data_IF_510272883164
#
_entry.id   IF_510272883164
#
_cell.length_a   1.000
_cell.length_b   1.000
_cell.length_c   1.000
_cell.angle_alpha   90.00
_cell.angle_beta   90.00
_cell.angle_gamma   90.00
#
_symmetry.space_group_name_H-M   'P 1'
#
loop_
_entity.id
_entity.type
_entity.pdbx_description
1 polymer ?
#
# COMPACT_ATOMS: atom_id res chain seq x y z
N UNK A 1 4.38 -44.82 33.22
CA UNK A 1 5.22 -45.30 31.98
C UNK A 1 4.87 -43.79 30.74
N UNK A 2 5.56 -42.71 31.17
CA UNK A 2 6.52 -41.87 30.93
C UNK A 2 6.69 -41.81 29.39
N UNK A 3 6.15 -40.73 28.52
CA UNK A 3 6.99 -39.57 29.36
C UNK A 3 8.05 -39.25 27.96
N UNK A 4 7.89 -38.36 27.63
CA UNK A 4 8.95 -37.33 26.88
C UNK A 4 7.89 -36.15 25.86
N UNK A 5 7.93 -35.05 26.30
CA UNK A 5 7.69 -34.16 26.26
C UNK A 5 8.46 -32.56 27.51
N UNK A 6 9.93 -32.87 26.37
CA UNK A 6 10.93 -32.09 26.87
C UNK A 6 11.72 -31.67 25.14
N UNK A 7 12.01 -30.50 24.73
CA UNK A 7 11.93 -29.07 25.17
C UNK A 7 12.62 -28.55 24.10
N UNK A 8 11.70 -27.81 23.27
CA UNK A 8 12.54 -26.53 22.61
C UNK A 8 11.47 -25.52 22.34
N UNK A 9 11.59 -24.47 24.02
CA UNK A 9 11.54 -23.26 24.13
C UNK A 9 12.87 -22.73 24.56
N UNK A 10 13.27 -22.36 23.28
CA UNK A 10 14.44 -20.97 23.23
C UNK A 10 15.04 -20.71 21.91
N UNK A 11 15.21 -19.66 21.84
CA UNK A 11 16.09 -18.96 20.76
C UNK A 11 14.70 -18.33 19.35
N UNK A 12 13.77 -17.65 19.75
CA UNK A 12 13.46 -17.14 19.19
C UNK A 12 13.67 -15.42 19.97
N UNK A 13 14.58 -14.48 20.39
CA UNK A 13 14.48 -13.47 20.85
C UNK A 13 15.67 -13.12 20.19
N UNK A 14 15.75 -11.72 19.24
CA UNK A 14 16.73 -11.39 18.55
C UNK A 14 16.15 -11.32 17.16
N UNK A 15 14.97 -10.57 16.53
CA UNK A 15 15.03 -10.04 15.35
C UNK A 15 14.20 -8.63 15.43
N UNK A 16 14.86 -8.01 16.48
CA UNK A 16 14.06 -6.39 16.07
C UNK A 16 15.30 -5.61 15.00
N UNK A 17 15.40 -5.90 14.37
CA UNK A 17 16.26 -4.76 13.08
C UNK A 17 15.11 -3.55 13.25
N UNK A 18 15.65 -2.68 14.01
CA UNK A 18 15.85 -1.20 14.09
C UNK A 18 15.96 -0.87 12.72
N UNK A 19 15.03 0.11 11.91
CA UNK A 19 15.36 0.64 10.68
C UNK A 19 16.20 1.92 11.31
N UNK A 20 17.69 1.84 10.96
CA UNK A 20 18.16 2.81 11.42
C UNK A 20 18.40 3.35 9.62
N UNK A 21 17.84 4.49 9.69
CA UNK A 21 18.07 5.53 8.77
C UNK A 21 19.77 5.57 8.61
N UNK A 22 20.65 5.38 7.30
CA UNK A 22 21.74 5.57 7.01
C UNK A 22 21.80 7.21 7.27
N UNK A 23 22.27 7.52 7.87
CA UNK A 23 22.39 9.50 7.86
C UNK A 23 23.83 8.93 7.61
N UNK A 24 24.32 9.10 6.15
CA UNK A 24 25.77 9.09 5.55
C UNK A 24 26.19 10.93 6.36
N UNK A 25 26.82 10.98 7.38
CA UNK A 25 27.81 12.52 7.72
C UNK A 25 29.27 11.83 7.03
N UNK A 26 29.64 12.96 6.44
CA UNK A 26 30.73 13.30 6.45
C UNK A 26 31.70 12.66 6.13
N UNK A 27 32.95 12.67 5.04
CA UNK A 27 34.00 13.04 5.31
C UNK A 27 34.48 12.75 3.95
N UNK A 28 35.04 13.85 3.50
CA UNK A 28 36.52 14.73 3.43
C UNK A 28 37.15 13.91 2.54
N UNK A 29 37.80 15.24 1.67
CA UNK A 29 39.15 14.96 1.06
C UNK A 29 39.16 14.07 -0.10
N UNK A 30 39.04 15.16 -1.56
CA UNK A 30 40.43 15.14 -2.16
C UNK A 30 39.84 15.83 -3.75
N UNK A 31 39.91 17.42 -3.72
CA UNK A 31 40.65 17.74 -4.05
C UNK A 31 41.35 17.22 -5.27
N UNK A 32 41.12 16.93 -6.36
CA UNK A 32 41.68 17.21 -7.71
C UNK A 32 40.63 18.08 -8.94
N UNK A 33 41.11 19.80 -8.22
CA UNK A 33 42.16 20.46 -8.45
C UNK A 33 42.73 19.98 -10.22
N UNK A 34 42.20 20.13 -11.19
CA UNK A 34 42.55 20.04 -12.36
C UNK A 34 43.13 21.46 -12.31
N UNK A 35 44.91 21.34 -11.97
CA UNK A 35 44.81 22.52 -12.19
C UNK A 35 45.09 22.65 -13.90
N UNK A 36 44.22 23.88 -14.50
CA UNK A 36 44.28 24.11 -16.24
C UNK A 36 45.49 25.41 -15.35
N UNK A 37 46.80 24.78 -14.65
CA UNK A 37 47.73 25.63 -15.09
C UNK A 37 48.24 25.05 -16.44
N UNK A 38 48.46 25.55 -17.25
CA UNK A 38 49.54 26.19 -18.19
C UNK A 38 50.64 24.66 -18.63
N UNK A 39 49.71 24.01 -19.91
CA UNK A 39 50.47 23.81 -20.95
C UNK A 39 50.59 24.41 -22.04
N UNK A 40 51.82 25.09 -21.95
CA UNK A 40 52.42 25.97 -23.08
C UNK A 40 51.70 25.88 -24.04
N UNK A 41 51.22 26.98 -24.88
CA UNK A 41 51.15 27.40 -26.09
C UNK A 41 52.41 27.70 -26.51
N UNK A 42 53.29 26.76 -26.39
CA UNK A 42 54.97 27.09 -26.84
C UNK A 42 54.91 26.03 -28.69
N UNK A 43 53.91 26.00 -29.29
CA UNK A 43 53.71 25.13 -30.61
C UNK A 43 53.23 26.41 -31.79
N UNK A 44 53.39 27.25 -31.77
CA UNK A 44 53.53 28.05 -33.24
C UNK A 44 54.31 28.79 -33.61
N UNK A 45 55.87 28.35 -33.05
CA UNK A 45 57.08 28.48 -33.57
C UNK A 45 57.22 27.33 -34.62
N UNK A 46 56.94 26.08 -34.47
CA UNK A 46 57.63 25.15 -35.58
C UNK A 46 57.60 25.47 -37.13
N UNK A 47 56.15 25.68 -37.50
CA UNK A 47 56.36 25.44 -38.93
C UNK A 47 57.15 26.84 -40.03
N UNK A 48 56.94 28.08 -39.25
CA UNK A 48 57.75 29.16 -39.72
C UNK A 48 59.23 28.61 -39.33
N UNK A 49 59.72 28.57 -38.68
CA UNK A 49 60.57 28.07 -38.43
C UNK A 49 61.54 27.46 -39.22
N UNK A 50 60.77 26.25 -39.62
CA UNK A 50 61.10 24.91 -40.49
C UNK A 50 61.23 25.70 -42.10
N UNK A 51 60.12 26.69 -41.99
CA UNK A 51 60.03 26.99 -43.47
C UNK A 51 61.67 28.39 -43.91
N UNK A 52 61.73 28.67 -42.57
CA UNK A 52 63.25 29.35 -42.76
C UNK A 52 64.39 28.75 -42.81
N UNK A 53 64.52 27.90 -42.01
CA UNK A 53 65.64 27.07 -42.55
C UNK A 53 66.08 26.23 -43.16
N UNK A 54 64.50 26.11 -44.04
CA UNK A 54 64.56 25.29 -45.58
C UNK A 54 64.63 26.11 -47.07
N UNK A 55 64.44 27.59 -46.98
CA UNK A 55 64.62 28.81 -47.35
C UNK A 55 66.15 29.19 -47.72
N UNK A 56 66.68 29.21 -45.90
CA UNK A 56 68.24 29.32 -45.76
C UNK A 56 68.70 27.99 -46.14
N UNK A 57 68.23 26.94 -46.16
CA UNK A 57 69.49 25.80 -46.85
C UNK A 57 69.34 25.80 -48.26
N UNK A 58 68.59 26.21 -48.95
CA UNK A 58 67.77 26.65 -50.36
C UNK A 58 69.38 26.77 -50.78
N UNK A 59 68.74 28.60 -49.84
CA UNK A 59 69.99 29.65 -50.34
C UNK A 59 71.62 28.74 -50.14
N UNK A 60 71.80 28.57 -49.54
CA UNK A 60 73.22 27.81 -49.49
C UNK A 60 73.55 26.59 -50.44
N UNK A 61 72.49 25.65 -50.96
CA UNK A 61 72.74 25.02 -51.78
C UNK A 61 72.71 25.62 -53.14
N UNK A 62 72.18 26.72 -53.33
CA UNK A 62 72.10 27.80 -54.50
C UNK A 62 73.87 28.47 -54.64
N UNK A 63 74.21 28.69 -53.57
CA UNK A 63 75.46 29.06 -53.09
C UNK A 63 76.70 28.64 -53.33
N UNK A 64 76.63 27.00 -52.94
CA UNK A 64 77.67 25.98 -53.24
C UNK A 64 77.29 26.13 -54.87
N UNK A 65 76.18 25.24 -55.01
CA UNK A 65 76.18 25.26 -56.58
C UNK A 65 76.91 26.83 -57.55
N UNK A 66 76.92 27.62 -57.30
CA UNK A 66 77.61 29.05 -57.94
C UNK A 66 79.13 28.87 -57.65
N UNK A 67 79.55 28.52 -56.18
CA UNK A 67 81.24 28.13 -55.92
C UNK A 67 81.50 27.00 -56.78
N UNK A 68 81.15 25.83 -56.94
CA UNK A 68 81.01 25.08 -57.64
C UNK A 68 81.22 25.37 -58.97
N UNK A 69 80.26 25.92 -59.65
CA UNK A 69 80.55 26.43 -61.43
C UNK A 69 81.69 27.33 -61.64
N UNK A 70 82.13 28.25 -60.36
CA UNK A 70 83.13 28.86 -60.60
C UNK A 70 84.58 28.07 -60.35
N UNK A 71 84.62 27.09 -59.59
CA UNK A 71 85.71 25.93 -59.70
C UNK A 71 86.13 25.71 -60.77
N UNK A 72 84.75 24.90 -61.41
CA UNK A 72 84.96 24.62 -63.00
C UNK A 72 85.72 25.29 -64.24
N UNK A 73 86.02 26.78 -64.24
CA UNK A 73 86.42 27.51 -64.59
C UNK A 73 88.21 28.19 -64.53
N UNK A 74 88.24 27.28 -63.02
CA UNK A 74 89.67 27.71 -62.98
C UNK A 74 90.89 26.62 -63.79
N UNK A 75 90.90 26.94 -64.95
CA UNK A 75 91.89 26.28 -65.60
C UNK A 75 93.32 26.64 -65.17
N UNK A 76 93.86 25.56 -64.50
CA UNK A 76 95.35 26.06 -63.87
C UNK A 76 96.54 26.09 -65.45
N UNK A 77 96.36 26.22 -66.39
CA UNK A 77 97.16 26.44 -67.85
C UNK A 77 96.44 27.93 -68.12
N UNK A 78 97.45 28.83 -68.17
CA UNK A 78 96.66 29.96 -69.47
C UNK A 78 96.61 29.51 -70.57
N UNK A 79 95.99 30.37 -71.34
CA UNK A 79 95.14 29.92 -72.30
C UNK A 79 96.25 28.92 -74.24
N UNK A 80 97.95 29.37 -73.50
CA UNK A 80 98.68 28.71 -74.24
C UNK A 80 99.21 27.79 -73.41
N UNK A 81 98.71 26.97 -72.45
CA UNK A 81 99.40 25.56 -72.04
C UNK A 81 100.66 25.65 -70.84
N UNK A 82 100.80 26.82 -70.63
CA UNK A 82 101.89 26.86 -69.67
C UNK A 82 101.57 27.11 -68.29
N UNK A 83 102.42 26.69 -67.45
CA UNK A 83 102.58 26.81 -65.78
C UNK A 83 102.85 28.80 -65.16
N UNK A 84 101.50 29.43 -64.73
CA UNK A 84 102.14 30.59 -64.37
C UNK A 84 103.01 30.85 -64.06
N UNK A 85 103.48 31.92 -63.46
CA UNK A 85 104.89 32.04 -62.84
C UNK A 85 104.07 31.87 -61.13
N UNK A 86 105.67 31.79 -60.00
CA UNK A 86 105.51 30.97 -58.82
C UNK A 86 103.79 31.85 -58.12
N UNK A 87 103.75 33.29 -58.00
CA UNK A 87 103.79 34.13 -56.88
C UNK A 87 101.75 33.94 -57.39
N UNK A 88 101.72 33.96 -59.19
CA UNK A 88 100.30 33.42 -59.64
C UNK A 88 100.08 31.99 -58.71
N UNK A 89 100.94 31.49 -59.45
CA UNK A 89 100.51 29.86 -58.59
C UNK A 89 99.67 29.76 -57.43
N UNK A 90 100.87 30.42 -56.27
CA UNK A 90 100.53 30.84 -55.01
C UNK A 90 99.09 31.42 -54.89
N UNK A 91 99.00 32.44 -55.04
CA UNK A 91 97.71 32.85 -54.93
C UNK A 91 96.40 32.39 -55.35
N UNK A 92 96.71 31.47 -56.57
CA UNK A 92 95.49 31.00 -57.51
C UNK A 92 95.32 29.72 -56.22
N UNK A 93 96.15 28.68 -55.16
CA UNK A 93 96.03 27.93 -54.59
C UNK A 93 95.29 28.37 -53.25
N UNK A 94 96.12 29.91 -53.13
CA UNK A 94 95.21 29.89 -51.67
C UNK A 94 94.03 30.42 -51.58
N UNK A 95 93.79 30.97 -52.79
CA UNK A 95 92.09 31.24 -53.81
C UNK A 95 91.27 29.78 -53.47
N UNK A 96 91.61 28.82 -53.88
CA UNK A 96 91.26 27.32 -54.18
C UNK A 96 91.46 26.64 -52.43
N UNK A 97 92.17 27.03 -51.73
CA UNK A 97 92.27 26.51 -50.03
C UNK A 97 90.95 27.37 -49.42
N UNK A 98 90.74 28.95 -49.80
CA UNK A 98 89.50 29.78 -49.25
C UNK A 98 88.33 29.17 -49.42
N UNK A 99 88.80 28.80 -51.24
CA UNK A 99 87.22 28.03 -51.57
C UNK A 99 86.37 27.47 -51.21
N UNK A 100 87.91 26.30 -51.36
CA UNK A 100 87.50 24.46 -49.88
C UNK A 100 86.94 24.93 -48.58
N UNK A 101 87.51 26.20 -48.05
CA UNK A 101 87.24 26.24 -46.94
C UNK A 101 85.41 27.02 -46.84
N UNK A 102 85.54 27.71 -47.51
CA UNK A 102 84.09 28.11 -47.93
C UNK A 102 82.97 26.86 -48.38
N UNK A 103 83.54 26.11 -49.20
CA UNK A 103 82.60 24.71 -49.33
C UNK A 103 82.40 23.81 -48.21
N UNK A 104 83.54 23.71 -47.30
CA UNK A 104 83.25 22.65 -46.50
C UNK A 104 82.44 23.65 -45.31
N UNK A 105 82.64 24.43 -44.77
CA UNK A 105 81.68 25.34 -43.84
C UNK A 105 80.38 25.51 -44.51
N UNK A 106 79.61 25.44 -46.01
CA UNK A 106 78.94 25.17 -46.49
C UNK A 106 78.37 24.01 -46.27
N UNK A 107 79.08 22.77 -46.28
CA UNK A 107 78.98 21.60 -46.51
C UNK A 107 78.28 21.38 -45.17
N UNK A 108 79.45 21.44 -44.28
CA UNK A 108 78.52 21.32 -42.52
C UNK A 108 77.42 22.12 -42.23
N UNK A 109 77.03 23.33 -42.73
CA UNK A 109 75.38 23.78 -42.54
C UNK A 109 74.84 22.89 -43.24
N UNK A 110 75.02 22.34 -44.58
CA UNK A 110 73.76 21.46 -45.02
C UNK A 110 73.64 20.38 -43.91
N UNK A 111 74.26 19.80 -43.43
CA UNK A 111 74.39 18.34 -42.43
C UNK A 111 74.04 19.03 -41.52
N UNK A 112 74.31 20.19 -40.64
CA UNK A 112 73.42 21.06 -39.24
C UNK A 112 72.18 20.98 -39.79
N UNK A 113 71.70 21.39 -41.09
CA UNK A 113 70.06 22.00 -41.51
C UNK A 113 69.11 20.43 -41.85
N UNK A 114 69.93 19.46 -42.43
CA UNK A 114 69.21 18.16 -42.22
C UNK A 114 69.35 17.07 -40.99
N UNK A 115 70.30 17.70 -40.21
CA UNK A 115 70.05 17.15 -38.84
C UNK A 115 68.50 17.78 -38.17
N UNK A 116 68.71 18.63 -37.99
CA UNK A 116 68.11 20.10 -37.60
C UNK A 116 66.47 19.45 -38.11
N UNK A 117 65.95 19.10 -39.24
CA UNK A 117 64.99 18.60 -40.30
C UNK A 117 64.53 17.35 -39.34
N UNK A 118 65.72 16.24 -39.01
CA UNK A 118 64.84 15.08 -38.73
C UNK A 118 64.94 15.29 -37.25
N UNK A 119 65.93 15.85 -36.22
CA UNK A 119 65.33 16.34 -35.40
C UNK A 119 63.61 16.56 -35.09
N UNK A 120 63.32 17.58 -35.82
CA UNK A 120 62.17 18.39 -36.19
C UNK A 120 61.09 17.08 -36.26
N UNK A 121 61.45 16.45 -37.40
CA UNK A 121 60.44 15.08 -38.22
C UNK A 121 59.69 14.34 -36.59
N UNK A 122 61.43 13.58 -36.17
CA UNK A 122 61.19 13.19 -34.64
C UNK A 122 60.96 13.51 -34.10
N UNK A 123 60.45 14.69 -33.39
CA UNK A 123 60.03 15.31 -32.54
C UNK A 123 58.19 15.29 -32.72
N UNK A 124 57.93 15.51 -34.11
CA UNK A 124 56.49 15.84 -34.84
C UNK A 124 55.70 14.45 -34.93
N UNK A 125 57.03 13.45 -34.99
CA UNK A 125 56.30 12.01 -35.16
C UNK A 125 56.13 11.11 -33.54
N UNK A 126 56.63 11.88 -32.49
CA UNK A 126 56.57 11.28 -31.26
C UNK A 126 55.25 12.27 -30.94
N UNK A 127 55.25 13.42 -31.28
CA UNK A 127 54.04 13.85 -31.05
C UNK A 127 52.62 13.38 -31.31
N UNK A 128 52.92 13.07 -32.47
CA UNK A 128 51.63 12.03 -33.13
C UNK A 128 51.38 11.15 -32.63
N UNK A 129 52.44 10.00 -31.85
CA UNK A 129 52.42 9.05 -31.65
C UNK A 129 51.54 8.72 -30.71
N UNK A 130 52.01 9.90 -29.81
CA UNK A 130 51.38 10.50 -28.10
C UNK A 130 49.71 10.90 -28.52
N UNK A 131 49.54 11.48 -29.17
CA UNK A 131 48.13 11.81 -29.35
C UNK A 131 47.43 10.62 -30.29
N UNK A 132 47.69 9.70 -30.92
CA UNK A 132 47.40 8.63 -31.45
C UNK A 132 47.23 7.31 -30.39
N UNK A 133 48.59 7.60 -29.28
CA UNK A 133 48.13 6.44 -27.91
C UNK A 133 46.90 6.84 -27.19
N UNK A 134 47.06 8.22 -26.93
CA UNK A 134 45.80 8.71 -25.86
C UNK A 134 44.66 8.39 -26.35
N UNK A 135 44.37 8.86 -27.84
CA UNK A 135 43.09 8.68 -28.69
C UNK A 135 42.50 6.99 -28.67
N UNK A 136 43.59 6.34 -28.77
CA UNK A 136 43.37 5.09 -28.76
C UNK A 136 42.94 4.60 -27.03
N UNK A 137 43.92 4.86 -26.54
CA UNK A 137 42.90 4.78 -25.31
C UNK A 137 41.87 5.17 -24.94
N UNK A 138 41.89 6.39 -25.15
CA UNK A 138 39.84 7.06 -25.10
C UNK A 138 38.88 6.19 -26.00
N UNK A 139 39.30 5.58 -26.95
CA UNK A 139 38.54 4.79 -27.75
C UNK A 139 38.16 3.34 -26.94
N UNK A 140 39.23 3.00 -26.90
CA UNK A 140 38.92 1.31 -25.47
C UNK A 140 38.38 1.81 -24.78
N UNK A 141 38.35 2.77 -23.60
CA UNK A 141 37.54 3.48 -22.54
C UNK A 141 36.32 3.62 -22.60
N UNK A 142 35.95 4.02 -23.96
CA UNK A 142 34.58 4.36 -24.43
C UNK A 142 33.84 3.49 -25.29
N UNK A 143 34.58 2.41 -25.69
CA UNK A 143 33.98 0.71 -25.98
C UNK A 143 33.93 0.01 -24.88
N UNK A 144 34.20 -0.06 -23.55
CA UNK A 144 34.76 -0.32 -22.39
C UNK A 144 33.17 0.18 -21.82
N UNK A 145 32.93 1.16 -22.16
CA UNK A 145 31.63 1.70 -21.12
C UNK A 145 30.28 1.33 -21.90
N UNK A 146 30.44 1.66 -23.25
CA UNK A 146 29.49 1.02 -24.16
C UNK A 146 28.98 -0.37 -23.91
N UNK A 147 30.06 -1.09 -24.05
CA UNK A 147 29.92 -2.41 -23.40
C UNK A 147 29.49 -2.93 -21.89
N UNK A 148 29.77 -1.80 -20.75
CA UNK A 148 28.96 -2.23 -19.79
C UNK A 148 27.61 -1.48 -19.65
N UNK A 149 27.45 -0.49 -20.42
CA UNK A 149 25.73 0.16 -20.50
C UNK A 149 25.19 -0.64 -21.10
N UNK A 150 25.62 -1.57 -22.37
CA UNK A 150 24.68 -2.91 -22.84
C UNK A 150 24.22 -3.64 -22.45
N UNK A 151 25.50 -4.27 -21.65
CA UNK A 151 24.65 -5.11 -20.65
C UNK A 151 24.44 -5.20 -19.53
N UNK A 152 24.39 -3.55 -19.21
CA UNK A 152 23.11 -3.17 -17.68
C UNK A 152 21.56 -2.82 -18.53
N UNK A 153 21.88 -2.92 -19.76
CA UNK A 153 20.38 -2.45 -20.57
C UNK A 153 19.71 -3.90 -20.61
N UNK A 154 20.31 -5.11 -20.61
CA UNK A 154 19.87 -6.49 -21.05
C UNK A 154 20.04 -6.82 -19.41
N UNK A 155 20.51 -6.25 -18.59
CA UNK A 155 20.08 -6.42 -17.47
C UNK A 155 18.59 -6.62 -16.58
N UNK A 156 18.67 -5.13 -17.26
CA UNK A 156 17.35 -4.23 -17.05
C UNK A 156 16.17 -4.75 -17.47
N UNK A 157 16.62 -4.54 -18.97
CA UNK A 157 15.37 -5.49 -19.51
C UNK A 157 14.82 -7.00 -19.27
N UNK A 158 15.85 -7.88 -18.51
CA UNK A 158 15.66 -8.78 -18.21
C UNK A 158 14.72 -8.79 -16.72
N UNK A 159 14.80 -7.77 -15.58
CA UNK A 159 14.47 -7.75 -14.62
C UNK A 159 12.65 -6.68 -14.98
N UNK A 160 12.75 -6.16 -15.96
CA UNK A 160 11.55 -5.75 -16.12
C UNK A 160 10.48 -6.79 -16.83
N UNK A 161 11.10 -8.26 -17.33
CA UNK A 161 10.34 -8.94 -17.62
C UNK A 161 9.65 -9.91 -16.61
N UNK A 162 10.97 -10.36 -15.63
CA UNK A 162 10.57 -10.59 -14.47
C UNK A 162 9.47 -10.06 -13.52
N UNK A 163 9.49 -8.69 -13.66
CA UNK A 163 9.11 -7.72 -12.38
C UNK A 163 7.23 -7.54 -13.41
N UNK A 164 7.23 -8.05 -14.81
CA UNK A 164 6.15 -7.87 -15.13
C UNK A 164 5.50 -9.25 -15.04
N UNK A 165 6.09 -10.31 -15.00
CA UNK A 165 5.43 -11.62 -14.84
C UNK A 165 5.36 -11.97 -13.43
N UNK A 166 5.78 -11.26 -12.38
CA UNK A 166 5.35 -11.00 -11.06
C UNK A 166 4.13 -10.04 -10.73
N UNK A 167 3.72 -9.50 -11.87
CA UNK A 167 2.66 -8.27 -11.85
C UNK A 167 1.15 -9.11 -11.82
N UNK A 168 1.73 -9.95 -13.48
CA UNK A 168 0.55 -10.44 -13.81
C UNK A 168 0.15 -11.86 -12.73
N UNK A 169 1.15 -12.46 -12.13
CA UNK A 169 0.92 -13.50 -11.07
C UNK A 169 -0.14 -12.79 -10.06
N UNK A 170 0.14 -11.30 -9.43
CA UNK A 170 -0.18 -11.03 -8.64
C UNK A 170 -1.69 -10.31 -8.58
N UNK A 171 -1.66 -9.88 -9.71
CA UNK A 171 -3.18 -9.85 -10.96
C UNK A 171 -3.89 -11.30 -11.25
N UNK A 172 -3.52 -12.06 -11.65
CA UNK A 172 -4.43 -13.65 -11.28
C UNK A 172 -4.68 -14.19 -9.44
N UNK A 173 -3.54 -13.70 -9.05
CA UNK A 173 -3.96 -13.89 -7.47
C UNK A 173 -4.90 -12.96 -6.52
N UNK A 174 -4.93 -11.95 -6.97
CA UNK A 174 -5.91 -10.93 -6.66
C UNK A 174 -7.36 -11.17 -6.80
N UNK A 175 -7.64 -11.52 -8.33
CA UNK A 175 -8.60 -12.38 -9.24
C UNK A 175 -9.49 -13.56 -8.51
N UNK A 176 -8.65 -14.10 -8.04
CA UNK A 176 -9.00 -15.68 -7.32
C UNK A 176 -9.41 -15.01 -6.01
N UNK A 177 -8.77 -14.17 -5.51
CA UNK A 177 -8.85 -13.61 -4.26
C UNK A 177 -10.42 -12.92 -3.98
N UNK A 178 -10.52 -12.40 -4.96
CA UNK A 178 -11.69 -11.46 -4.93
C UNK A 178 -13.08 -12.35 -5.38
N UNK A 179 -12.89 -13.90 -6.35
CA UNK A 179 -13.76 -14.37 -6.90
C UNK A 179 -14.23 -15.55 -5.41
N UNK A 180 -13.13 -15.95 -4.94
CA UNK A 180 -13.26 -16.41 -3.62
C UNK A 180 -14.56 -15.64 -2.03
N UNK A 181 -13.93 -14.92 -2.35
CA UNK A 181 -14.47 -13.55 -1.22
C UNK A 181 -15.92 -13.31 -1.85
N UNK A 182 -16.35 -13.55 -2.98
CA UNK A 182 -17.65 -12.93 -3.46
C UNK A 182 -18.91 -14.48 -3.12
N UNK A 183 -18.10 -15.62 -3.80
CA UNK A 183 -18.51 -16.49 -3.43
C UNK A 183 -18.69 -16.79 -1.98
N UNK A 184 -18.26 -16.41 -0.84
CA UNK A 184 -18.03 -16.70 0.69
C UNK A 184 -19.06 -15.80 0.73
N UNK A 185 -19.28 -14.36 0.55
CA UNK A 185 -20.08 -13.57 0.90
C UNK A 185 -21.70 -14.02 0.24
N UNK A 186 -21.47 -14.48 -0.70
CA UNK A 186 -22.59 -15.18 -1.07
C UNK A 186 -22.91 -16.36 -0.23
N UNK A 187 -22.16 -17.27 -0.25
CA UNK A 187 -22.65 -18.22 0.81
C UNK A 187 -22.90 -17.59 2.39
N UNK A 188 -22.42 -16.72 2.61
CA UNK A 188 -22.53 -16.35 4.19
C UNK A 188 -24.34 -15.52 4.04
N UNK A 189 -24.38 -14.80 3.16
CA UNK A 189 -25.94 -14.33 2.78
C UNK A 189 -27.11 -14.97 2.74
N UNK A 190 -26.70 -16.51 2.13
CA UNK A 190 -27.72 -17.59 2.27
C UNK A 190 -28.23 -18.01 3.48
N UNK A 191 -26.56 -18.82 4.40
CA UNK A 191 -26.58 -18.89 5.46
C UNK A 191 -27.41 -17.87 6.55
N UNK A 192 -27.25 -16.58 6.55
CA UNK A 192 -28.04 -15.69 7.26
C UNK A 192 -29.83 -15.56 6.97
N UNK A 193 -30.01 -15.73 5.79
CA UNK A 193 -31.46 -15.86 5.17
C UNK A 193 -31.81 -17.37 5.71
N UNK A 194 -31.50 -18.24 5.74
CA UNK A 194 -31.86 -19.65 6.45
C UNK A 194 -31.91 -19.36 8.00
N UNK A 195 -30.89 -18.72 8.70
CA UNK A 195 -30.94 -18.45 10.00
C UNK A 195 -32.46 -17.60 10.67
N UNK A 196 -32.34 -16.58 9.57
CA UNK A 196 -33.35 -15.50 9.73
C UNK A 196 -34.87 -15.83 9.20
N UNK A 197 -34.97 -17.04 8.69
CA UNK A 197 -36.48 -18.24 8.59
C UNK A 197 -36.61 -19.08 9.49
N UNK A 198 -35.25 -19.27 9.98
CA UNK A 198 -35.55 -20.53 11.39
C UNK A 198 -35.84 -19.64 12.52
N UNK A 199 -35.16 -18.70 12.62
CA UNK A 199 -35.87 -17.71 14.15
C UNK A 199 -37.36 -17.34 13.56
N UNK A 200 -37.86 -16.62 12.35
CA UNK A 200 -39.30 -16.38 12.37
C UNK A 200 -40.12 -17.88 12.50
N UNK A 201 -39.45 -18.92 12.55
CA UNK A 201 -40.53 -20.28 12.63
C UNK A 201 -40.13 -20.55 14.50
N UNK A 202 -39.24 -20.42 14.61
CA UNK A 202 -38.82 -20.28 16.12
C UNK A 202 -40.19 -19.06 16.78
N UNK A 203 -40.19 -18.29 16.67
CA UNK A 203 -40.94 -16.62 17.11
C UNK A 203 -41.98 -16.96 16.61
N UNK A 204 -42.92 -18.13 15.53
CA UNK A 204 -43.98 -18.58 15.94
C UNK A 204 -44.95 -19.60 15.70
N UNK A 205 -43.56 -20.46 16.71
CA UNK A 205 -43.63 -21.50 17.88
C UNK A 205 -43.66 -21.40 19.06
N UNK A 206 -42.83 -20.08 19.39
CA UNK A 206 -43.02 -19.58 20.85
C UNK A 206 -44.42 -18.57 21.25
N UNK A 207 -45.06 -18.11 19.67
CA UNK A 207 -46.21 -17.52 19.73
C UNK A 207 -47.54 -18.27 19.99
N UNK A 208 -47.19 -19.70 19.57
CA UNK A 208 -48.42 -20.49 19.60
C UNK A 208 -48.43 -21.42 20.80
N UNK A 209 -46.99 -21.39 21.46
CA UNK A 209 -47.03 -21.77 22.77
C UNK A 209 -47.13 -20.83 23.84
N UNK A 210 -46.98 -19.80 23.56
CA UNK A 210 -47.74 -18.52 24.48
C UNK A 210 -48.93 -17.69 24.54
N UNK A 211 -49.77 -18.40 23.33
CA UNK A 211 -51.20 -18.63 22.68
C UNK A 211 -52.16 -19.58 23.68
N UNK A 212 -50.90 -20.76 23.95
CA UNK A 212 -51.44 -22.38 24.28
C UNK A 212 -51.73 -22.28 25.95
N UNK A 213 -50.63 -21.54 26.31
CA UNK A 213 -50.47 -21.23 27.73
C UNK A 213 -51.56 -20.48 27.87
N UNK A 214 -51.59 -19.06 27.36
CA UNK A 214 -52.88 -18.55 27.91
C UNK A 214 -54.35 -19.00 27.89
N UNK A 215 -54.28 -19.78 26.55
CA UNK A 215 -55.60 -20.17 26.69
C UNK A 215 -56.26 -21.49 27.88
N UNK A 216 -54.99 -22.35 28.27
CA UNK A 216 -54.94 -23.14 29.22
C UNK A 216 -55.36 -22.53 30.74
N UNK A 217 -54.42 -21.32 30.80
CA UNK A 217 -54.62 -20.18 32.39
C UNK A 217 -56.32 -19.72 32.25
N UNK A 218 -56.50 -19.49 31.33
CA UNK A 218 -58.00 -18.72 31.25
C UNK A 218 -58.95 -19.83 31.51
N UNK A 219 -58.77 -21.63 30.58
CA UNK A 219 -60.02 -21.94 31.00
C UNK A 219 -59.51 -22.47 32.31
N UNK A 220 -58.44 -22.45 32.91
CA UNK A 220 -58.51 -23.42 34.24
C UNK A 220 -58.87 -21.90 35.20
N UNK A 221 -58.96 -20.93 34.75
CA UNK A 221 -59.35 -19.66 35.79
C UNK A 221 -61.21 -19.37 35.91
N UNK A 222 -61.54 -19.36 34.50
CA UNK A 222 -62.53 -20.34 34.15
C UNK A 222 -63.77 -20.98 34.84
N UNK A 223 -62.74 -22.36 34.84
CA UNK A 223 -63.04 -23.49 35.72
C UNK A 223 -63.44 -23.27 37.21
N UNK A 224 -62.35 -22.20 37.96
CA UNK A 224 -61.91 -22.17 39.32
C UNK A 224 -63.10 -20.94 39.89
N UNK A 225 -63.51 -20.29 39.13
CA UNK A 225 -64.54 -19.41 38.38
C UNK A 225 -65.76 -19.62 38.84
N UNK A 226 -66.01 -20.49 37.93
CA UNK A 226 -67.24 -21.19 37.87
C UNK A 226 -67.60 -22.27 39.29
N UNK A 227 -66.66 -22.99 39.34
CA UNK A 227 -66.66 -23.84 40.52
C UNK A 227 -66.67 -23.12 42.37
N UNK A 228 -65.81 -22.04 42.09
CA UNK A 228 -66.29 -20.86 43.52
C UNK A 228 -67.66 -20.73 42.98
N UNK A 229 -67.95 -20.16 42.29
CA UNK A 229 -69.57 -19.61 42.02
C UNK A 229 -70.70 -20.90 42.41
N UNK A 230 -70.75 -21.87 42.10
CA UNK A 230 -71.36 -23.30 42.42
C UNK A 230 -71.24 -23.52 44.09
N UNK A 231 -70.13 -23.40 44.50
CA UNK A 231 -69.59 -24.11 45.93
C UNK A 231 -70.47 -23.27 46.71
N UNK A 232 -70.15 -21.85 46.43
CA UNK A 232 -71.28 -21.18 47.60
C UNK A 232 -72.17 -20.96 47.55
N UNK A 233 -72.74 -20.96 45.98
CA UNK A 233 -74.47 -21.58 46.42
C UNK A 233 -74.74 -22.75 46.82
N UNK A 234 -74.03 -23.86 47.15
CA UNK A 234 -74.35 -25.02 48.13
C UNK A 234 -75.41 -24.60 49.29
N UNK A 235 -76.00 -25.23 49.71
CA UNK A 235 -76.27 -25.13 51.08
C UNK A 235 -75.33 -25.74 52.44
N UNK A 236 -74.44 -26.74 51.94
CA UNK A 236 -73.44 -26.60 52.74
C UNK A 236 -72.87 -24.87 53.07
N UNK A 237 -72.74 -24.12 52.68
CA UNK A 237 -71.95 -23.01 53.00
C UNK A 237 -72.85 -21.89 52.74
N UNK A 238 -74.37 -22.02 52.72
CA UNK A 238 -75.12 -21.13 52.81
C UNK A 238 -75.99 -21.12 54.58
N UNK A 239 -76.01 -22.20 54.93
CA UNK A 239 -76.32 -22.64 56.35
C UNK A 239 -75.29 -22.07 57.54
N UNK A 240 -74.11 -22.00 57.51
CA UNK A 240 -73.33 -21.39 58.69
C UNK A 240 -72.88 -20.06 58.22
N UNK A 241 -73.44 -19.26 56.87
CA UNK A 241 -73.42 -18.14 57.16
C UNK A 241 -74.50 -16.89 57.55
N UNK A 242 -75.44 -17.58 56.96
CA UNK A 242 -76.90 -17.24 57.43
C UNK A 242 -76.99 -17.51 58.94
N UNK A 243 -76.59 -18.43 59.34
CA UNK A 243 -76.29 -18.68 61.15
C UNK A 243 -75.74 -17.37 61.89
N UNK A 244 -74.68 -17.35 61.12
CA UNK A 244 -73.63 -16.67 61.62
C UNK A 244 -73.59 -15.10 61.49
N UNK A 245 -74.47 -14.57 60.59
CA UNK A 245 -75.12 -13.33 60.58
C UNK A 245 -76.53 -12.92 61.00
N UNK A 246 -77.23 -14.19 61.11
CA UNK A 246 -78.07 -13.86 62.30
C UNK A 246 -78.09 -13.54 63.46
N UNK A 247 -77.09 -14.27 64.11
CA UNK A 247 -76.39 -14.13 65.57
C UNK A 247 -75.82 -12.30 65.55
N UNK A 248 -75.29 -12.61 64.75
CA UNK A 248 -73.98 -10.90 64.98
C UNK A 248 -74.59 -9.95 64.69
N UNK A 249 -75.60 -9.72 64.00
CA UNK A 249 -76.36 -8.31 63.57
C UNK A 249 -77.61 -8.16 63.58
N UNK A 250 -78.24 -7.89 64.94
CA UNK A 250 -79.77 -7.82 65.49
C UNK A 250 -80.84 -7.25 64.96
N UNK A 251 -80.27 -6.07 64.77
CA UNK A 251 -80.95 -4.52 64.31
C UNK A 251 -81.07 -4.15 63.47
N UNK A 252 -80.89 -4.71 62.28
CA UNK A 252 -81.65 -4.46 60.57
C UNK A 252 -81.91 -5.25 59.39
N UNK A 253 -83.17 -5.05 58.96
CA UNK A 253 -82.75 -6.37 57.73
C UNK A 253 -82.06 -6.34 56.67
N UNK A 254 -82.21 -4.53 56.27
CA UNK A 254 -80.94 -4.49 55.13
C UNK A 254 -79.61 -4.41 55.42
N UNK A 255 -78.85 -3.70 56.38
CA UNK A 255 -77.95 -3.81 56.60
C UNK A 255 -77.20 -5.81 56.87
N UNK A 256 -78.10 -6.63 57.41
CA UNK A 256 -77.84 -7.98 56.96
C UNK A 256 -78.48 -8.82 56.04
N UNK A 257 -79.02 -8.11 55.20
CA UNK A 257 -78.68 -8.48 53.23
C UNK A 257 -77.73 -8.46 52.73
N UNK A 258 -77.01 -6.81 53.32
CA UNK A 258 -76.08 -6.54 52.69
C UNK A 258 -74.65 -7.14 53.56
N UNK A 259 -74.51 -7.44 54.51
CA UNK A 259 -73.60 -8.13 55.04
C UNK A 259 -73.55 -9.79 54.74
N UNK A 260 -74.43 -10.42 54.44
CA UNK A 260 -74.97 -12.07 53.74
C UNK A 260 -74.06 -11.70 52.30
N UNK A 261 -75.05 -10.57 51.40
CA UNK A 261 -74.32 -11.17 49.98
C UNK A 261 -72.67 -10.35 50.26
N UNK A 262 -72.26 -9.51 51.04
CA UNK A 262 -71.14 -8.94 51.25
C UNK A 262 -69.77 -10.16 52.01
N UNK A 263 -70.56 -11.09 53.04
CA UNK A 263 -69.54 -12.14 53.76
C UNK A 263 -69.36 -13.34 51.99
N UNK A 264 -70.89 -13.46 51.26
CA UNK A 264 -70.83 -14.17 50.38
C UNK A 264 -69.47 -13.75 48.93
N UNK A 265 -69.42 -12.96 49.05
CA UNK A 265 -68.53 -12.06 47.99
C UNK A 265 -66.82 -12.25 48.31
N UNK A 266 -66.63 -12.17 50.04
CA UNK A 266 -65.50 -12.17 50.59
C UNK A 266 -65.17 -13.53 50.43
N UNK A 267 -65.67 -14.41 50.71
CA UNK A 267 -65.67 -15.50 50.40
C UNK A 267 -65.62 -16.64 49.42
N UNK A 268 -66.20 -15.73 48.48
CA UNK A 268 -65.74 -16.20 46.87
C UNK A 268 -64.16 -15.70 46.45
N UNK A 269 -63.89 -14.29 46.64
CA UNK A 269 -62.63 -14.34 46.99
C UNK A 269 -61.60 -14.87 47.13
N UNK A 270 -61.72 -14.89 48.94
CA UNK A 270 -61.15 -16.10 49.24
C UNK A 270 -60.62 -17.39 49.21
N UNK A 271 -61.94 -18.53 48.35
CA UNK A 271 -61.91 -19.36 47.80
C UNK A 271 -61.37 -19.33 46.37
N UNK A 272 -61.82 -18.41 45.10
CA UNK A 272 -60.34 -18.05 44.11
C UNK A 272 -58.95 -18.12 44.26
N UNK A 273 -59.00 -17.43 45.58
CA UNK A 273 -57.25 -16.91 45.93
C UNK A 273 -56.51 -18.55 46.28
N UNK A 274 -57.52 -19.20 47.07
CA UNK A 274 -57.48 -20.89 47.52
C UNK A 274 -56.93 -21.78 46.76
N UNK A 275 -57.70 -21.71 45.68
CA UNK A 275 -57.57 -22.73 44.84
C UNK A 275 -56.85 -22.46 43.59
N UNK A 276 -56.67 -21.14 43.30
CA UNK A 276 -55.81 -20.53 42.42
C UNK A 276 -53.85 -20.85 43.04
N UNK A 277 -53.82 -20.87 44.31
CA UNK A 277 -52.58 -21.12 44.86
C UNK A 277 -52.25 -22.55 44.79
N UNK A 278 -53.63 -23.47 45.06
CA UNK A 278 -53.51 -24.96 44.70
C UNK A 278 -53.03 -25.03 43.59
N UNK A 279 -53.97 -24.70 42.62
CA UNK A 279 -53.76 -24.96 40.82
C UNK A 279 -52.24 -24.43 40.57
N UNK A 280 -51.57 -23.41 41.05
CA UNK A 280 -50.27 -23.62 41.07
C UNK A 280 -49.21 -24.50 41.31
N UNK A 281 -49.60 -25.26 43.03
CA UNK A 281 -48.73 -25.73 43.58
C UNK A 281 -49.21 -27.63 42.96
N UNK A 282 -49.76 -27.92 42.05
CA UNK A 282 -50.22 -29.07 41.16
C UNK A 282 -49.80 -28.93 39.90
N UNK A 283 -49.23 -27.56 39.11
CA UNK A 283 -48.68 -27.43 38.35
C UNK A 283 -49.96 -27.29 36.78
N UNK A 284 -51.00 -26.99 37.08
CA UNK A 284 -52.28 -27.10 36.66
C UNK A 284 -51.93 -25.20 36.29
N UNK A 285 -51.52 -24.72 36.62
CA UNK A 285 -51.65 -22.74 35.83
C UNK A 285 -50.13 -22.71 35.93
N UNK A 286 -49.52 -21.96 34.68
CA UNK A 286 -48.77 -21.11 34.82
C UNK A 286 -48.65 -19.59 35.06
N UNK A 287 -48.14 -19.07 36.12
CA UNK A 287 -48.29 -18.20 36.66
C UNK A 287 -47.30 -16.83 35.60
N UNK A 288 -48.27 -17.36 34.64
CA UNK A 288 -47.70 -16.40 32.61
C UNK A 288 -48.79 -15.38 32.34
N UNK A 289 -49.71 -16.00 32.56
CA UNK A 289 -51.02 -14.40 32.51
C UNK A 289 -51.41 -13.95 33.75
N UNK A 290 -50.94 -12.31 33.90
CA UNK A 290 -51.45 -11.24 34.94
C UNK A 290 -53.10 -11.77 34.61
N UNK A 291 -53.48 -11.90 35.76
CA UNK A 291 -55.23 -11.63 35.71
C UNK A 291 -55.95 -10.20 35.39
N UNK A 292 -55.19 -9.16 35.35
CA UNK A 292 -54.85 -7.75 35.13
C UNK A 292 -55.65 -7.42 34.09
N UNK A 293 -55.24 -7.96 32.86
CA UNK A 293 -55.87 -7.83 31.14
C UNK A 293 -57.32 -8.37 31.30
N UNK A 294 -57.92 -9.19 31.57
CA UNK A 294 -59.06 -10.23 31.79
C UNK A 294 -60.21 -9.27 32.94
N UNK A 295 -59.49 -8.62 34.53
CA UNK A 295 -60.07 -7.76 35.16
C UNK A 295 -60.41 -6.59 34.41
N UNK A 296 -59.40 -6.20 33.35
CA UNK A 296 -59.59 -4.56 32.95
C UNK A 296 -60.45 -5.03 31.39
N UNK A 297 -60.61 -5.99 31.02
CA UNK A 297 -61.58 -6.66 29.65
C UNK A 297 -62.66 -6.31 29.82
N UNK A 298 -63.04 -7.27 30.80
CA UNK A 298 -63.98 -7.45 31.37
C UNK A 298 -65.15 -6.53 32.19
N UNK A 299 -64.07 -5.79 32.78
CA UNK A 299 -64.70 -4.47 33.59
C UNK A 299 -64.92 -3.32 32.53
N UNK A 300 -64.18 -3.35 31.39
CA UNK A 300 -64.52 -2.51 30.20
C UNK A 300 -65.82 -2.91 29.47
N UNK A 301 -66.04 -4.08 29.30
CA UNK A 301 -67.35 -4.73 28.75
C UNK A 301 -68.61 -4.39 29.13
N UNK A 302 -68.52 -4.58 30.85
CA UNK A 302 -69.11 -4.35 31.78
C UNK A 302 -69.93 -3.08 31.57
N UNK A 303 -68.72 -1.99 32.02
CA UNK A 303 -69.13 -0.63 32.33
C UNK A 303 -70.02 -0.20 30.36
N UNK A 304 -69.34 -0.99 29.19
CA UNK A 304 -70.29 -0.76 28.05
C UNK A 304 -71.38 -1.61 27.99
N UNK A 305 -71.72 -2.46 28.27
CA UNK A 305 -73.15 -3.06 29.03
C UNK A 305 -73.84 -1.97 29.76
N UNK A 306 -73.34 -2.00 31.17
CA UNK A 306 -74.47 -1.30 31.99
C UNK A 306 -74.73 0.74 31.39
N UNK A 307 -73.49 1.07 30.48
CA UNK A 307 -73.99 2.50 29.84
C UNK A 307 -74.97 2.04 28.57
N UNK A 308 -74.96 0.77 27.95
CA UNK A 308 -75.41 0.63 26.85
C UNK A 308 -77.64 0.60 27.46
N UNK A 309 -77.10 -0.46 28.86
CA UNK A 309 -78.94 -0.38 29.49
C UNK A 309 -79.16 0.63 30.22
N UNK A 310 -78.63 1.53 30.47
CA UNK A 310 -78.76 2.90 31.03
C UNK A 310 -79.43 3.52 30.10
N UNK A 311 -78.88 3.27 28.83
CA UNK A 311 -79.20 4.23 27.61
C UNK A 311 -80.66 3.82 27.09
N UNK A 312 -80.63 2.81 27.20
CA UNK A 312 -82.43 2.03 27.00
C UNK A 312 -83.25 2.69 27.62
N UNK A 313 -83.04 2.43 29.16
CA UNK A 313 -83.93 2.41 30.05
C UNK A 313 -83.87 4.26 30.26
N UNK A 314 -83.34 4.85 29.97
CA UNK A 314 -83.99 6.45 29.87
C UNK A 314 -84.89 6.46 28.83
N UNK A 315 -85.05 5.93 27.94
CA UNK A 315 -85.72 6.47 27.05
C UNK A 315 -86.77 5.51 27.19
N UNK A 316 -87.43 5.67 27.95
CA UNK A 316 -89.30 4.68 27.74
C UNK A 316 -89.34 4.50 25.64
N UNK A 317 -89.22 3.60 25.26
CA UNK A 317 -90.12 4.00 24.10
C UNK A 317 -91.84 4.67 24.50
N UNK A 318 -91.91 5.67 23.87
CA UNK A 318 -93.24 6.54 23.55
C UNK A 318 -94.36 5.67 22.76
N UNK A 319 -95.12 4.78 23.27
CA UNK A 319 -95.96 4.56 21.97
C UNK A 319 -96.15 5.12 21.64
N UNK A 320 -96.72 5.83 19.79
CA UNK A 320 -97.25 6.42 19.03
C UNK A 320 -98.61 6.55 19.63
N UNK A 321 -99.23 7.33 19.97
CA UNK A 321 -100.47 7.13 20.44
C UNK A 321 -101.26 7.58 19.64
N UNK A 322 -102.21 6.40 18.80
CA UNK A 322 -103.05 6.57 17.44
C UNK A 322 -103.54 8.06 17.97
N UNK A 323 -104.45 8.91 17.20
CA UNK A 323 -105.08 10.13 17.07
C UNK A 323 -105.33 10.36 15.95
N UNK A 324 -106.41 9.79 15.95
CA UNK A 324 -107.19 9.94 14.08
C UNK A 324 -107.32 10.98 13.52
#
# INVERSE_FOLDING_TARGET
>A
MNGNIEGQWEISKLNSYEVVDPSSSSCDSNDHQVDQAHHNDVHVTSAEQMKTLLDHARKVIVDMREHIRRMEQIELRNSNGELPPYDQLVMRLEGLVTQQRIINAESARLMSVNYLVNIGNFARNRQFARIVAKGRYQMLLLQSTVQSLESNVDNLSSEVEVRKEQADYLAESLKNTQSLMESTLAEYRDELRRQDDELKRQQNAVAAMSKTRFNQDFVVDSAIFLFSLWAINTMIVDLPIRVATTAAIRTSNRRRAAALQGSKVLLLILMIWRLKSLAKGYGFHNSVGSFVPYVFSVALQLHHGITWTISTATHPFRPASLNA
#
